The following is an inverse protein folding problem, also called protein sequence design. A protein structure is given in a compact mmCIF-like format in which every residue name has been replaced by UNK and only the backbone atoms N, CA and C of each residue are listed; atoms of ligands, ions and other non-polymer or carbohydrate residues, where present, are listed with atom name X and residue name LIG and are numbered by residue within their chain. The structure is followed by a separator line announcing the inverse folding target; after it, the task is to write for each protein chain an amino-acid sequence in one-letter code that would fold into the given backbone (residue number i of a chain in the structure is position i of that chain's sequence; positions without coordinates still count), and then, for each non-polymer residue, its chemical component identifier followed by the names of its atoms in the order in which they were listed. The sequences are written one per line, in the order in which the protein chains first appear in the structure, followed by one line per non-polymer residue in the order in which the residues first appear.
data_IF_792405640222
#
_entry.id   IF_792405640222
#
_cell.length_a   1.000
_cell.length_b   1.000
_cell.length_c   1.000
_cell.angle_alpha   90.00
_cell.angle_beta   90.00
_cell.angle_gamma   90.00
#
_symmetry.space_group_name_H-M   'P 1'
#
loop_
_entity.id
_entity.type
_entity.pdbx_description
1 polymer ?
#
# COMPACT_ATOMS: atom_id res chain seq x y z
N UNK A 1 -7.69 -8.01 -21.02
CA UNK A 1 -6.78 -8.03 -19.57
C UNK A 1 -5.37 -8.00 -19.91
N UNK A 2 -4.96 -7.72 -20.73
CA UNK A 2 -3.18 -7.22 -21.72
C UNK A 2 -3.53 -6.00 -21.08
N UNK A 3 -4.48 -5.51 -21.98
CA UNK A 3 -4.68 -3.64 -22.01
C UNK A 3 -4.70 -2.86 -20.53
N UNK A 4 -5.94 -3.14 -19.87
CA UNK A 4 -5.81 -2.97 -18.57
C UNK A 4 -4.81 -2.98 -17.97
N UNK A 5 -3.83 -3.82 -17.86
CA UNK A 5 -2.65 -3.82 -16.96
C UNK A 5 -1.63 -2.75 -17.68
N UNK A 6 -1.06 -2.78 -19.38
CA UNK A 6 -0.67 -1.65 -19.90
C UNK A 6 -1.48 -0.17 -19.65
N UNK A 7 -2.23 0.03 -19.41
CA UNK A 7 -3.06 1.81 -19.62
C UNK A 7 -3.23 1.85 -18.20
N UNK A 8 -2.59 0.80 -17.08
CA UNK A 8 -2.44 1.33 -15.64
C UNK A 8 -2.06 2.90 -15.61
N UNK A 9 -3.07 3.79 -15.14
CA UNK A 9 -2.11 4.93 -14.92
C UNK A 9 -1.01 5.67 -14.30
N UNK A 10 -0.44 3.98 -13.77
CA UNK A 10 0.99 4.28 -12.95
C UNK A 10 1.75 4.28 -14.34
N UNK A 11 2.09 3.56 -15.18
CA UNK A 11 2.35 3.31 -16.14
C UNK A 11 2.89 4.37 -17.25
N UNK A 12 1.49 5.59 -16.96
CA UNK A 12 1.59 6.80 -17.98
C UNK A 12 2.96 7.68 -17.27
N UNK A 13 3.86 8.37 -17.86
CA UNK A 13 5.24 8.75 -17.85
C UNK A 13 4.45 10.29 -16.70
N UNK A 14 2.92 10.90 -17.66
CA UNK A 14 2.68 12.08 -17.16
C UNK A 14 1.62 11.85 -15.40
N UNK A 15 1.32 10.44 -15.46
CA UNK A 15 0.74 10.32 -13.96
C UNK A 15 1.64 9.61 -13.23
N UNK A 16 2.80 9.33 -13.11
CA UNK A 16 3.54 8.28 -11.86
C UNK A 16 3.19 9.29 -10.28
N UNK A 17 2.64 8.56 -9.66
CA UNK A 17 2.49 8.94 -8.33
C UNK A 17 3.73 9.00 -7.77
N UNK A 18 3.89 10.44 -7.19
CA UNK A 18 4.82 10.22 -5.84
C UNK A 18 5.36 9.04 -4.48
N UNK A 19 3.41 9.63 -4.17
CA UNK A 19 3.27 8.66 -2.60
C UNK A 19 2.24 7.58 -3.08
N UNK A 20 2.52 6.63 -2.80
CA UNK A 20 1.69 5.50 -2.98
C UNK A 20 1.38 4.34 -1.47
N UNK A 21 0.34 4.74 -1.23
CA UNK A 21 -0.51 4.18 -0.28
C UNK A 21 -1.34 3.01 -0.55
N UNK A 22 -1.48 2.24 0.74
CA UNK A 22 -2.91 1.14 0.69
C UNK A 22 -2.86 0.32 1.84
N UNK A 23 -3.49 -0.99 2.45
CA UNK A 23 -3.38 -1.56 3.75
C UNK A 23 -2.72 -2.67 3.33
N UNK A 24 -1.71 -2.78 4.11
CA UNK A 24 -0.64 -4.12 3.58
C UNK A 24 -0.14 -3.57 2.07
N UNK A 25 -0.18 -2.43 1.39
CA UNK A 25 0.09 -2.79 -0.10
C UNK A 25 1.85 -3.23 -0.45
N UNK A 26 2.36 -2.48 0.38
CA UNK A 26 3.79 -3.28 0.57
C UNK A 26 4.05 -4.83 0.21
N UNK A 27 3.37 -5.76 0.98
CA UNK A 27 3.57 -7.34 0.96
C UNK A 27 2.71 -7.71 0.37
N UNK A 28 1.69 -7.04 0.02
CA UNK A 28 0.62 -7.54 -1.05
C UNK A 28 0.64 -6.86 -2.57
N UNK A 29 -0.30 -6.12 -2.50
CA UNK A 29 -0.63 -5.22 -3.68
C UNK A 29 0.67 -4.62 -4.77
N UNK A 30 1.63 -4.24 -4.41
CA UNK A 30 3.05 -3.91 -4.96
C UNK A 30 3.46 -5.38 -5.34
N UNK A 31 4.11 -6.32 -5.08
CA UNK A 31 4.50 -7.69 -5.30
C UNK A 31 3.88 -8.09 -6.01
N UNK A 32 2.36 -7.99 -5.91
CA UNK A 32 1.55 -8.79 -7.25
C UNK A 32 1.23 -7.76 -8.36
N UNK A 33 1.44 -6.90 -8.15
CA UNK A 33 1.41 -6.05 -9.57
C UNK A 33 2.39 -6.23 -10.47
N UNK A 34 4.09 -6.22 -9.38
CA UNK A 34 5.28 -5.94 -10.36
C UNK A 34 5.37 -7.52 -11.05
N UNK A 35 5.07 -8.48 -10.23
CA UNK A 35 5.65 -9.84 -10.67
C UNK A 35 4.27 -9.92 -11.81
N UNK A 36 2.99 -9.26 -11.64
CA UNK A 36 1.61 -9.80 -12.43
C UNK A 36 2.43 -8.70 -14.00
N UNK A 37 2.94 -7.62 -13.86
CA UNK A 37 3.21 -6.77 -14.71
C UNK A 37 4.80 -7.60 -15.45
N UNK A 38 5.65 -8.08 -14.56
CA UNK A 38 7.30 -8.52 -15.44
C UNK A 38 6.70 -9.71 -16.12
N UNK A 39 5.27 -10.73 -15.61
CA UNK A 39 5.04 -11.91 -16.36
C UNK A 39 4.31 -11.65 -18.08
N UNK A 40 3.46 -10.74 -17.49
CA UNK A 40 2.93 -10.64 -18.62
C UNK A 40 3.24 -9.37 -20.14
N UNK A 41 4.06 -8.25 -19.18
CA UNK A 41 4.63 -7.61 -20.27
C UNK A 41 6.22 -7.57 -20.36
N UNK A 42 6.51 -8.26 -19.61
CA UNK A 42 8.34 -8.14 -19.36
C UNK A 42 9.00 -7.35 -18.67
N UNK A 43 10.28 -7.51 -17.95
CA UNK A 43 10.93 -6.54 -17.12
C UNK A 43 11.27 -5.10 -17.66
N UNK A 44 11.28 -4.89 -19.13
CA UNK A 44 11.77 -3.85 -19.05
C UNK A 44 9.89 -2.85 -19.40
N UNK A 45 9.01 -3.52 -19.46
CA UNK A 45 7.65 -2.60 -19.35
C UNK A 45 7.01 -3.07 -17.49
N UNK A 46 7.76 -3.67 -17.12
CA UNK A 46 7.80 -3.72 -15.28
C UNK A 46 8.36 -2.38 -14.97
N UNK A 47 9.83 -2.28 -15.26
CA UNK A 47 10.90 -1.33 -14.71
C UNK A 47 9.84 -0.23 -15.02
N UNK A 48 8.76 0.45 -15.96
CA UNK A 48 8.12 1.86 -15.92
C UNK A 48 7.43 2.00 -14.61
N UNK A 49 7.24 1.10 -13.68
CA UNK A 49 6.36 1.38 -11.98
C UNK A 49 7.27 2.54 -12.22
N UNK A 50 8.76 2.75 -12.19
CA UNK A 50 9.53 3.65 -11.54
C UNK A 50 9.96 4.57 -12.36
N UNK A 51 9.61 5.99 -12.68
CA UNK A 51 10.10 7.22 -13.34
C UNK A 51 11.79 6.89 -13.82
N UNK A 52 12.93 6.05 -12.64
CA UNK A 52 14.29 5.93 -13.06
C UNK A 52 14.19 4.90 -13.74
N UNK A 53 12.93 3.72 -14.02
CA UNK A 53 13.51 2.62 -14.35
C UNK A 53 14.26 1.42 -13.18
N UNK A 54 13.78 2.16 -11.82
CA UNK A 54 14.52 0.72 -10.77
C UNK A 54 13.67 0.62 -10.28
N UNK A 55 13.34 -0.56 -10.32
CA UNK A 55 12.76 -1.50 -9.05
C UNK A 55 13.80 -2.51 -8.87
N UNK A 56 13.68 -2.40 -8.04
CA UNK A 56 14.91 -3.36 -6.84
C UNK A 56 13.93 -4.43 -6.07
N UNK A 57 14.34 -5.94 -5.84
CA UNK A 57 13.41 -6.73 -5.12
C UNK A 57 14.03 -6.33 -3.68
N UNK A 58 13.56 -6.47 -2.45
CA UNK A 58 14.00 -6.34 -1.33
C UNK A 58 13.23 -7.61 -0.10
N UNK A 59 14.15 -8.30 0.35
CA UNK A 59 14.03 -9.35 0.99
C UNK A 59 13.36 -8.92 2.51
N UNK A 60 12.28 -9.10 2.89
CA UNK A 60 12.10 -8.77 4.52
C UNK A 60 11.49 -10.00 5.36
N UNK A 61 12.35 -10.09 6.70
CA UNK A 61 12.00 -11.37 7.11
C UNK A 61 10.61 -10.59 8.53
N UNK A 62 9.39 -11.19 7.83
CA UNK A 62 8.65 -10.70 9.31
C UNK A 62 7.88 -12.51 9.91
N UNK A 63 8.18 -12.39 11.58
CA UNK A 63 8.10 -13.47 12.57
C UNK A 63 8.61 -14.97 11.76
N UNK A 64 10.10 -14.87 11.53
CA UNK A 64 10.84 -15.77 10.87
C UNK A 64 10.71 -16.58 9.34
N UNK A 65 9.63 -15.59 8.32
CA UNK A 65 8.95 -16.28 7.24
C UNK A 65 10.05 -15.09 6.57
N UNK A 66 10.45 -15.57 5.09
CA UNK A 66 10.88 -14.44 3.99
C UNK A 66 9.83 -14.13 3.51
N UNK A 67 9.75 -12.75 3.33
CA UNK A 67 9.14 -11.97 1.82
C UNK A 67 9.71 -11.45 1.37
N UNK A 68 8.70 -10.98 0.05
CA UNK A 68 9.43 -10.11 -0.57
C UNK A 68 8.60 -9.13 -0.97
N UNK A 69 9.20 -7.90 -0.95
CA UNK A 69 8.99 -6.79 -1.10
C UNK A 69 9.66 -5.92 -2.59
N UNK A 70 9.15 -4.99 -3.17
CA UNK A 70 9.87 -4.06 -4.17
C UNK A 70 9.63 -2.90 -4.19
N UNK A 71 11.15 -2.23 -4.08
CA UNK A 71 11.53 -1.23 -3.82
C UNK A 71 11.15 -0.19 -5.22
N UNK A 72 10.61 0.52 -5.25
CA UNK A 72 10.16 1.45 -6.55
C UNK A 72 11.22 2.53 -7.08
N UNK A 73 11.71 3.02 -7.08
CA UNK A 73 13.22 4.43 -7.05
C UNK A 73 12.46 5.62 -7.59
N UNK A 74 11.81 6.65 -6.84
CA UNK A 74 11.30 7.87 -7.23
C UNK A 74 9.63 7.94 -6.51
N UNK A 75 9.17 6.17 -5.90
CA UNK A 75 7.92 6.55 -5.72
C UNK A 75 7.87 5.79 -4.30
N UNK A 76 7.31 6.68 -3.58
CA UNK A 76 7.47 6.54 -2.01
C UNK A 76 6.64 5.85 -1.45
N UNK A 77 6.61 4.26 -0.80
CA UNK A 77 5.58 3.72 -0.32
C UNK A 77 5.17 4.00 1.17
N UNK A 78 4.58 4.24 1.13
CA UNK A 78 3.90 4.55 2.76
C UNK A 78 2.76 3.51 2.89
N UNK A 79 2.45 2.04 3.25
CA UNK A 79 1.56 1.18 3.81
C UNK A 79 0.73 1.86 5.39
N UNK A 80 -0.36 2.25 4.69
CA UNK A 80 -1.28 2.85 5.72
C UNK A 80 -1.56 1.62 7.13
N UNK A 81 -1.52 0.44 6.83
CA UNK A 81 -1.40 -0.64 7.98
C UNK A 81 0.07 -0.01 9.01
N UNK A 82 0.98 -0.18 8.20
CA UNK A 82 2.36 0.29 9.24
C UNK A 82 2.09 1.35 9.40
N UNK A 83 1.96 2.56 8.90
CA UNK A 83 1.53 4.26 9.62
C UNK A 83 0.35 3.71 10.87
N UNK A 84 -0.49 3.04 10.82
CA UNK A 84 -1.65 3.08 11.72
C UNK A 84 -0.58 2.30 12.61
N UNK A 85 -0.36 1.11 12.66
CA UNK A 85 0.55 0.63 13.87
C UNK A 85 1.94 1.45 14.67
N UNK A 86 1.94 2.33 13.86
CA UNK A 86 3.33 2.93 13.60
C UNK A 86 2.82 4.29 14.84
N UNK A 87 1.73 4.69 14.81
CA UNK A 87 1.10 5.89 15.24
C UNK A 87 -0.19 6.04 15.95
N UNK A 88 -0.73 4.87 16.31
CA UNK A 88 -1.90 4.01 17.36
C UNK A 88 -1.24 4.08 18.26
N UNK A 89 -1.81 3.93 19.74
CA UNK A 89 -0.86 3.66 20.53
C UNK A 89 -1.58 2.52 21.30
N UNK A 90 -2.89 2.29 20.88
CA UNK A 90 -3.70 1.12 20.94
C UNK A 90 -3.53 -0.13 20.43
N UNK A 91 -3.24 -1.15 20.91
CA UNK A 91 -3.38 -2.24 20.33
C UNK A 91 -4.55 -2.58 20.04
N UNK A 92 -4.32 -3.20 18.62
CA UNK A 92 -5.95 -3.63 18.45
C UNK A 92 -5.77 -5.27 18.41
N UNK A 93 -7.06 -5.94 18.37
CA UNK A 93 -7.41 -7.03 18.37
C UNK A 93 -6.94 -7.67 17.26
N UNK A 94 -7.64 -7.18 16.07
CA UNK A 94 -7.15 -7.71 14.51
C UNK A 94 -6.86 -6.40 13.98
N UNK A 95 -5.75 -6.35 13.11
CA UNK A 95 -5.49 -5.45 11.94
C UNK A 95 -5.80 -5.51 10.49
N UNK A 96 -7.11 -6.36 10.59
CA UNK A 96 -7.83 -6.59 9.29
C UNK A 96 -8.98 -4.88 8.89
N UNK A 97 -8.73 -5.11 7.60
CA UNK A 97 -8.95 -3.50 7.38
C UNK A 97 -10.67 -3.10 7.59
N UNK A 98 -11.40 -4.14 7.61
CA UNK A 98 -12.58 -4.13 7.77
C UNK A 98 -12.77 -3.76 9.62
N UNK A 99 -11.89 -4.41 10.30
CA UNK A 99 -11.88 -3.99 11.50
C UNK A 99 -11.52 -3.02 11.97
N UNK A 100 -10.71 -2.46 11.57
CA UNK A 100 -9.86 -1.20 12.13
C UNK A 100 -11.07 -0.23 11.38
N UNK A 101 -11.92 -0.18 9.80
CA UNK A 101 -12.88 0.37 9.80
C UNK A 101 -13.48 0.40 10.62
N UNK A 102 -14.15 -0.81 11.51
CA UNK A 102 -15.19 -0.65 12.20
C UNK A 102 -15.03 0.35 13.58
N UNK A 103 -13.80 0.08 14.23
CA UNK A 103 -13.34 0.52 15.12
C UNK A 103 -12.79 2.15 14.95
N UNK A 104 -12.84 2.42 14.17
CA UNK A 104 -12.43 3.96 13.81
C UNK A 104 -13.72 4.65 13.02
N UNK A 105 -14.16 4.39 12.41
CA UNK A 105 -15.16 5.14 11.58
C UNK A 105 -16.62 4.25 11.82
N UNK A 106 -16.62 3.40 12.58
CA UNK A 106 -18.24 2.67 13.00
C UNK A 106 -18.47 2.21 11.45
N UNK A 107 -18.08 2.18 10.81
CA UNK A 107 -18.38 1.37 9.78
C UNK A 107 -18.12 -0.14 9.38
N UNK A 108 -19.31 -0.75 9.27
CA UNK A 108 -19.17 -2.20 8.51
C UNK A 108 -18.85 -2.69 7.28
N UNK A 109 -17.92 -3.28 6.57
CA UNK A 109 -17.69 -4.33 5.33
C UNK A 109 -18.70 -4.28 4.65
N UNK A 110 -18.88 -4.26 3.47
CA UNK A 110 -19.79 -5.15 2.36
C UNK A 110 -19.45 -6.63 2.73
N UNK A 111 -20.66 -7.39 3.58
CA UNK A 111 -20.70 -8.58 3.53
C UNK A 111 -20.65 -9.52 2.15
N UNK A 112 -20.26 -10.94 2.21
CA UNK A 112 -19.91 -11.37 1.10
C UNK A 112 -19.84 -12.96 1.33
N UNK A 113 -20.51 -13.25 2.19
CA UNK A 113 -21.05 -14.38 2.96
C UNK A 113 -21.72 -15.67 2.44
N UNK A 114 -22.51 -14.99 0.99
CA UNK A 114 -23.21 -15.42 0.01
C UNK A 114 -22.72 -16.23 -0.98
N UNK A 115 -21.15 -16.61 -0.60
CA UNK A 115 -20.33 -16.92 -1.79
C UNK A 115 -19.41 -18.01 -0.98
N UNK A 116 -19.50 -19.10 -1.15
CA UNK A 116 -18.72 -20.26 -0.65
C UNK A 116 -17.21 -19.99 -0.25
N UNK A 117 -16.84 -19.86 -1.56
CA UNK A 117 -15.04 -19.75 -1.89
C UNK A 117 -14.99 -18.22 -2.53
N UNK A 118 -13.64 -17.44 -2.11
CA UNK A 118 -13.70 -16.28 -2.94
C UNK A 118 -12.90 -16.37 -4.16
N UNK A 119 -12.87 -17.52 -4.45
CA UNK A 119 -12.94 -18.17 -5.93
C UNK A 119 -14.07 -17.84 -7.00
N UNK A 120 -15.38 -18.13 -6.08
CA UNK A 120 -16.97 -18.00 -6.60
C UNK A 120 -16.95 -16.83 -6.62
N UNK A 121 -16.48 -16.43 -5.09
CA UNK A 121 -16.79 -14.46 -5.28
C UNK A 121 -16.19 -13.70 -6.80
N UNK A 122 -15.02 -13.98 -7.28
CA UNK A 122 -14.49 -13.28 -8.18
C UNK A 122 -14.42 -13.89 -9.62
N UNK A 123 -15.33 -15.33 -9.96
CA UNK A 123 -15.79 -16.03 -10.93
C UNK A 123 -17.61 -15.41 -11.16
N UNK A 124 -18.15 -15.82 -9.98
CA UNK A 124 -19.96 -15.64 -9.80
C UNK A 124 -20.21 -14.50 -10.09
N UNK A 125 -19.71 -13.63 -9.11
CA UNK A 125 -19.69 -12.01 -8.38
C UNK A 125 -18.65 -11.30 -8.73
N UNK A 126 -18.63 -10.88 -9.84
CA UNK A 126 -17.92 -10.12 -10.32
C UNK A 126 -18.11 -8.63 -10.36
N UNK A 127 -19.40 -8.30 -10.44
CA UNK A 127 -19.86 -6.79 -10.06
C UNK A 127 -19.82 -6.44 -8.59
N UNK A 128 -20.23 -7.39 -7.81
CA UNK A 128 -19.89 -7.24 -6.15
C UNK A 128 -18.45 -7.75 -6.00
N UNK A 129 -17.75 -7.94 -6.75
CA UNK A 129 -16.19 -8.09 -6.51
C UNK A 129 -15.68 -6.83 -6.61
N UNK A 130 -15.88 -6.10 -7.34
CA UNK A 130 -15.40 -5.17 -8.14
C UNK A 130 -15.88 -3.89 -7.28
N UNK A 131 -17.06 -3.90 -6.81
CA UNK A 131 -17.66 -2.66 -5.59
C UNK A 131 -16.70 -3.05 -4.20
N UNK A 132 -16.30 -4.15 -4.25
CA UNK A 132 -15.98 -4.28 -2.57
C UNK A 132 -14.45 -4.05 -2.63
N UNK A 133 -13.64 -3.95 -4.04
CA UNK A 133 -12.07 -3.74 -4.35
C UNK A 133 -12.41 -2.10 -3.83
N UNK A 134 -13.36 -1.79 -4.55
CA UNK A 134 -13.46 -0.15 -4.97
C UNK A 134 -13.98 0.36 -3.21
N UNK A 135 -14.70 -0.07 -2.78
CA UNK A 135 -14.66 0.15 -0.82
C UNK A 135 -13.66 -0.18 0.09
N UNK A 136 -13.08 -0.99 -0.25
CA UNK A 136 -11.73 -1.22 0.41
C UNK A 136 -10.77 0.02 0.06
N UNK A 137 -10.52 0.79 -0.88
CA UNK A 137 -10.12 1.98 -1.23
C UNK A 137 -10.47 3.18 -0.51
N UNK A 138 -11.93 3.13 -0.64
CA UNK A 138 -12.30 4.33 -0.46
C UNK A 138 -12.31 4.31 1.62
N UNK A 139 -12.29 2.86 2.02
CA UNK A 139 -12.27 3.07 3.26
C UNK A 139 -10.45 3.76 4.05
N UNK A 140 -10.13 2.83 3.49
CA UNK A 140 -8.08 3.76 3.55
C UNK A 140 -8.40 5.23 3.39
N UNK A 141 -9.20 5.68 2.52
CA UNK A 141 -9.55 7.04 2.19
C UNK A 141 -10.10 8.22 3.04
N UNK A 142 -11.12 7.49 3.70
CA UNK A 142 -12.05 7.50 5.09
C UNK A 142 -11.13 7.64 6.33
N UNK A 143 -10.04 6.64 6.36
CA UNK A 143 -9.25 6.50 7.54
C UNK A 143 -8.19 7.95 7.37
N UNK A 144 -7.95 8.19 6.31
CA UNK A 144 -7.08 9.14 6.14
C UNK A 144 -7.67 10.32 6.64
N UNK A 145 -8.70 10.31 5.90
CA UNK A 145 -9.53 11.61 6.11
C UNK A 145 -9.77 12.30 7.46
N UNK A 146 -9.47 11.09 8.69
CA UNK A 146 -10.27 11.06 10.00
C UNK A 146 -9.06 11.13 11.15
N UNK A 147 -8.02 10.14 10.53
CA UNK A 147 -6.69 10.68 10.67
C UNK A 147 -5.31 11.15 10.50
N UNK A 148 -5.33 11.45 9.14
CA UNK A 148 -4.42 12.40 8.87
C UNK A 148 -3.03 11.18 9.12
N UNK A 149 -3.02 10.78 9.21
CA UNK A 149 -1.38 9.72 9.02
C UNK A 149 -0.54 9.61 8.28
N UNK A 150 -0.85 10.12 6.79
CA UNK A 150 -0.29 10.16 5.56
C UNK A 150 0.51 11.45 6.00
N UNK A 151 -0.32 12.85 6.32
CA UNK A 151 0.03 14.05 6.33
C UNK A 151 0.80 14.33 7.94
N UNK A 152 0.93 13.31 8.91
CA UNK A 152 1.58 13.19 10.11
C UNK A 152 2.88 13.04 9.52
N UNK A 153 3.22 11.68 9.08
CA UNK A 153 4.34 11.32 8.40
C UNK A 153 5.25 12.07 7.67
N UNK A 154 4.85 12.63 6.72
CA UNK A 154 5.28 13.69 5.47
C UNK A 154 5.66 15.00 6.23
N UNK A 155 4.83 15.49 7.30
CA UNK A 155 5.04 16.25 7.47
C UNK A 155 6.37 16.27 8.57
N UNK A 156 6.48 15.09 9.24
CA UNK A 156 7.59 14.70 10.24
C UNK A 156 8.78 14.56 9.51
N UNK A 157 8.35 13.99 8.12
CA UNK A 157 10.05 13.83 7.36
C UNK A 157 9.93 15.19 6.51
N UNK A 158 9.07 16.05 6.46
CA UNK A 158 9.64 17.65 6.13
C UNK A 158 10.54 17.99 7.40
N UNK A 159 9.87 18.03 8.43
CA UNK A 159 10.69 18.82 9.73
C UNK A 159 11.99 17.99 9.41
N UNK A 160 12.62 17.10 9.57
CA UNK A 160 13.43 15.90 10.09
C UNK A 160 14.56 16.17 8.86
N UNK A 161 14.11 16.73 8.04
CA UNK A 161 14.97 16.26 6.37
C UNK A 161 15.00 14.75 6.01
N UNK A 162 13.96 14.04 6.07
CA UNK A 162 14.72 12.65 5.66
C UNK A 162 13.65 12.51 4.29
N UNK A 163 13.72 11.55 3.87
CA UNK A 163 13.13 10.46 2.83
C UNK A 163 11.39 10.00 3.55
N UNK A 164 10.70 9.92 3.12
CA UNK A 164 8.94 9.93 3.74
C UNK A 164 8.94 8.58 4.36
N UNK A 165 9.76 7.40 3.65
CA UNK A 165 9.61 5.75 4.17
C UNK A 165 10.91 5.89 5.43
N UNK A 166 11.85 7.12 5.76
CA UNK A 166 12.73 7.09 6.89
C UNK A 166 11.78 7.29 8.05
N UNK A 167 10.63 8.01 8.11
CA UNK A 167 9.43 7.97 9.40
C UNK A 167 9.46 6.48 9.42
N UNK A 168 9.66 5.52 9.25
CA UNK A 168 9.29 4.29 9.85
C UNK A 168 10.77 3.61 10.38
N UNK A 169 11.99 4.43 10.63
CA UNK A 169 12.97 4.22 11.11
C UNK A 169 13.61 5.20 12.04
N UNK A 170 12.91 5.04 13.47
CA UNK A 170 13.53 6.28 13.95
C UNK A 170 15.21 6.65 14.46
N UNK A 171 15.98 5.26 14.52
CA UNK A 171 17.12 5.42 14.28
C UNK A 171 17.84 6.87 13.19
N UNK A 172 17.16 6.64 12.01
CA UNK A 172 17.94 7.79 11.07
C UNK A 172 17.00 8.77 11.48
N UNK A 173 15.81 8.95 11.55
CA UNK A 173 15.10 9.87 11.80
C UNK A 173 15.77 10.88 13.08
N UNK A 174 16.20 10.34 14.55
CA UNK A 174 16.80 10.93 15.41
C UNK A 174 18.43 11.46 14.81
N UNK A 175 19.37 10.46 14.29
CA UNK A 175 20.18 10.93 13.57
C UNK A 175 20.30 12.17 12.79
N UNK A 176 19.34 12.64 11.74
CA UNK A 176 19.32 13.23 10.93
C UNK A 176 19.09 14.19 11.37
N UNK A 177 17.69 14.71 12.39
CA UNK A 177 17.65 15.62 13.66
C UNK A 177 18.55 16.03 14.46
N UNK A 178 19.71 15.38 15.24
CA UNK A 178 20.87 15.63 15.60
C UNK A 178 21.90 16.33 14.77
N UNK A 179 22.22 15.46 13.61
CA UNK A 179 23.08 16.39 12.71
C UNK A 179 22.82 17.85 11.99
N UNK A 180 21.61 18.05 11.92
CA UNK A 180 21.40 19.05 11.19
C UNK A 180 20.95 20.38 12.49
#
# INVERSE_FOLDING_TARGET
RQMCIRDSWWMVEENTPEVVTGWNSELYDIPYLTRRLDRVLGEKLMRRMSPWGLVTEREIHIMGRKQISYDIGGVTQLDYLNLYKKFTYKAQESYRLDYIASVELGQKKLDHSEFDTFKDFYTKGWQKFVEYNIIDVELVDRLEDKMKLIELALTMAYDAKVNYEDVFYQVRMWDTIIYN
#
